data_IF_384591742447
#
_entry.id   IF_384591742447
#
_cell.length_a   1.000
_cell.length_b   1.000
_cell.length_c   1.000
_cell.angle_alpha   90.00
_cell.angle_beta   90.00
_cell.angle_gamma   90.00
#
_symmetry.space_group_name_H-M   'P 1'
#
loop_
_entity.id
_entity.type
_entity.pdbx_description
1 polymer ?
#
# COMPACT_ATOMS: atom_id res chain seq x y z
N UNK A 1 14.93 -12.07 -5.87
CA UNK A 1 13.98 -11.78 -4.66
C UNK A 1 12.69 -11.12 -5.81
N UNK A 2 12.03 -11.74 -4.75
CA UNK A 2 10.48 -11.24 -5.65
C UNK A 2 10.17 -9.93 -4.46
N UNK A 3 9.97 -8.39 -5.53
CA UNK A 3 9.13 -7.39 -4.99
C UNK A 3 7.41 -7.65 -4.92
N UNK A 4 7.21 -7.68 -3.42
CA UNK A 4 5.91 -7.44 -3.56
C UNK A 4 5.11 -6.63 -3.59
N UNK A 5 3.74 -5.91 -4.12
CA UNK A 5 3.50 -4.99 -4.50
C UNK A 5 1.92 -5.52 -4.37
N UNK A 6 0.93 -4.66 -3.55
CA UNK A 6 -0.18 -5.20 -3.12
C UNK A 6 -0.81 -3.58 -3.78
N UNK A 7 -2.36 -4.17 -3.68
CA UNK A 7 -2.94 -3.06 -5.10
C UNK A 7 -4.48 -2.81 -4.40
N UNK A 8 -4.92 -1.77 -4.21
CA UNK A 8 -6.77 -1.63 -3.81
C UNK A 8 -6.84 -0.41 -4.89
N UNK A 9 -8.34 -0.60 -5.20
CA UNK A 9 -8.78 0.60 -6.29
C UNK A 9 -10.03 0.97 -5.82
N UNK A 10 -10.24 2.21 -5.07
CA UNK A 10 -11.62 2.18 -4.16
C UNK A 10 -11.50 4.18 -5.00
N UNK A 11 -12.93 4.43 -5.22
CA UNK A 11 -13.45 5.47 -5.55
C UNK A 11 -12.92 6.28 -6.55
N UNK A 12 -12.23 5.95 -7.47
CA UNK A 12 -10.87 5.90 -8.63
C UNK A 12 -9.70 6.79 -7.60
N UNK A 13 -9.74 6.00 -6.47
CA UNK A 13 -8.24 6.05 -5.73
C UNK A 13 -7.41 5.44 -5.56
N UNK A 14 -6.36 4.92 -5.22
CA UNK A 14 -5.69 3.63 -5.87
C UNK A 14 -4.25 3.64 -4.37
N UNK A 15 -4.66 2.50 -3.78
CA UNK A 15 -3.87 2.69 -2.92
C UNK A 15 -2.60 1.44 -3.26
N UNK A 16 -1.53 1.48 -3.13
CA UNK A 16 -0.23 0.84 -3.00
C UNK A 16 0.39 0.48 -1.97
N UNK A 17 0.51 -1.02 -1.66
CA UNK A 17 1.91 -1.19 -0.54
C UNK A 17 3.00 -1.29 -1.64
N UNK A 18 4.04 -1.40 -1.28
CA UNK A 18 5.30 -1.78 -1.85
C UNK A 18 6.55 -2.00 -1.15
N UNK A 19 7.11 -3.24 -1.04
CA UNK A 19 8.18 -3.99 -0.25
C UNK A 19 9.05 -3.51 -0.90
N UNK A 20 9.89 -2.47 -0.18
CA UNK A 20 11.56 -1.70 -0.32
C UNK A 20 12.85 -2.93 0.22
N UNK A 21 13.07 -3.82 -0.80
CA UNK A 21 14.53 -4.01 -0.09
C UNK A 21 15.57 -4.07 -1.03
N UNK A 22 16.75 -3.94 -0.32
CA UNK A 22 17.02 -4.75 1.08
C UNK A 22 16.62 -3.80 2.25
N UNK A 23 15.79 -2.81 2.52
CA UNK A 23 15.78 -2.04 3.92
C UNK A 23 14.52 -2.57 4.11
N UNK A 24 14.33 -2.91 5.87
CA UNK A 24 13.54 -3.68 6.20
C UNK A 24 12.20 -3.29 6.22
N UNK A 25 11.67 -2.04 5.13
CA UNK A 25 10.57 -1.68 4.92
C UNK A 25 9.79 -1.65 3.68
N UNK A 26 8.56 -1.11 3.56
CA UNK A 26 7.12 -1.25 3.07
C UNK A 26 7.12 0.14 2.57
N UNK A 27 6.41 0.92 1.26
CA UNK A 27 5.99 2.10 1.49
C UNK A 27 4.25 1.84 1.49
N UNK A 28 3.62 2.58 1.83
CA UNK A 28 2.07 3.10 1.74
C UNK A 28 2.03 4.18 0.61
N UNK A 29 1.49 4.06 -0.46
CA UNK A 29 0.93 5.44 -1.01
C UNK A 29 -0.47 5.85 -1.58
N UNK A 30 -0.80 6.41 -1.10
CA UNK A 30 -1.78 7.06 -1.80
C UNK A 30 -1.82 8.17 -3.21
N UNK A 31 -2.77 7.14 -4.08
CA UNK A 31 -2.60 7.54 -5.71
C UNK A 31 -3.98 8.33 -5.91
N UNK A 32 -4.02 9.43 -6.45
CA UNK A 32 -5.61 10.10 -6.75
C UNK A 32 -4.88 10.75 -7.89
N UNK A 33 -5.83 10.75 -9.35
CA UNK A 33 -5.42 11.42 -10.73
C UNK A 33 -4.08 11.03 -10.87
N UNK A 34 -3.88 9.72 -10.94
CA UNK A 34 -1.87 9.41 -11.39
C UNK A 34 -0.58 10.20 -10.63
N UNK A 35 -1.20 11.26 -9.50
CA UNK A 35 -0.46 11.82 -8.40
C UNK A 35 -0.66 10.94 -7.50
N UNK A 36 0.77 10.79 -6.50
CA UNK A 36 0.91 10.28 -5.12
C UNK A 36 0.69 11.57 -4.18
N UNK A 37 -0.68 11.49 -3.20
CA UNK A 37 -0.66 12.44 -2.29
C UNK A 37 -0.64 12.35 -0.98
N UNK A 38 -0.28 11.01 -0.99
CA UNK A 38 0.16 10.32 0.66
C UNK A 38 1.27 9.59 0.46
N UNK A 39 2.31 9.69 0.96
CA UNK A 39 3.34 8.21 1.20
C UNK A 39 3.66 8.28 2.71
N UNK A 40 3.92 6.93 2.90
CA UNK A 40 4.78 6.66 4.58
C UNK A 40 4.94 5.05 4.62
N UNK A 41 6.54 5.26 4.76
CA UNK A 41 7.14 4.48 5.35
C UNK A 41 7.32 3.86 6.25
N UNK A 42 6.94 2.27 6.35
CA UNK A 42 6.74 1.66 6.84
C UNK A 42 7.55 0.42 7.49
N UNK A 43 7.48 -0.49 8.73
CA UNK A 43 8.27 -1.79 8.90
C UNK A 43 7.87 -3.02 7.80
N UNK A 44 7.06 -3.13 7.97
CA UNK A 44 6.52 -4.11 6.75
C UNK A 44 4.59 -3.69 6.49
N UNK A 45 4.34 -4.75 5.88
CA UNK A 45 3.00 -4.93 4.88
C UNK A 45 1.87 -4.57 5.85
N UNK A 46 2.12 -5.29 6.94
CA UNK A 46 1.19 -5.32 7.81
C UNK A 46 0.85 -4.13 8.66
N UNK A 47 1.84 -3.31 8.93
CA UNK A 47 1.81 -1.75 9.33
C UNK A 47 0.93 -1.12 8.48
N UNK A 48 0.95 -1.12 6.91
CA UNK A 48 0.54 -0.41 5.77
C UNK A 48 -0.64 -0.67 5.91
N UNK A 49 -1.20 -1.99 6.05
CA UNK A 49 -2.76 -2.15 6.14
C UNK A 49 -3.29 -2.08 7.00
N UNK A 50 -2.60 -2.46 8.39
CA UNK A 50 -3.44 -0.66 9.73
C UNK A 50 -3.66 0.31 9.11
N UNK A 51 -2.41 1.03 8.82
CA UNK A 51 -2.97 2.27 8.20
C UNK A 51 -4.17 2.56 7.43
N UNK A 52 -3.93 1.61 6.41
CA UNK A 52 -5.05 1.72 5.21
C UNK A 52 -6.42 1.46 6.05
N UNK A 53 -6.37 0.93 6.89
CA UNK A 53 -8.35 0.42 7.49
C UNK A 53 -8.34 1.45 8.19
N UNK A 54 -7.52 1.85 8.72
CA UNK A 54 -7.81 2.65 9.65
C UNK A 54 -8.15 4.27 9.39
N UNK A 55 -7.20 4.43 8.31
CA UNK A 55 -7.27 6.03 7.92
C UNK A 55 -8.33 5.96 6.43
N UNK A 56 -8.50 4.74 6.20
CA UNK A 56 -9.37 4.83 4.59
C UNK A 56 -10.33 3.53 4.28
N UNK A 57 -10.39 2.63 5.85
CA UNK A 57 -11.68 1.62 5.87
C UNK A 57 -11.36 0.57 4.65
N UNK A 58 -9.99 0.29 4.16
CA UNK A 58 -9.65 -0.52 3.15
C UNK A 58 -8.75 -2.12 4.44
N UNK A 59 -9.88 -2.39 4.22
CA UNK A 59 -10.12 -4.11 4.78
C UNK A 59 -8.64 -5.23 4.08
N UNK A 60 -7.59 -5.91 4.97
CA UNK A 60 -6.81 -6.61 4.49
C UNK A 60 -7.01 -7.35 3.48
N UNK A 61 -8.11 -8.11 3.68
CA UNK A 61 -8.53 -8.85 2.30
C UNK A 61 -9.40 -8.38 0.98
N UNK A 62 -8.88 -6.77 0.80
CA UNK A 62 -9.88 -6.47 -0.41
C UNK A 62 -8.55 -6.13 -0.97
N UNK A 63 -6.68 -6.37 -0.50
CA UNK A 63 -5.81 -6.22 -1.19
C UNK A 63 -5.48 -7.55 -2.34
N UNK A 64 -5.21 -6.72 -3.74
CA UNK A 64 -4.50 -7.77 -4.43
C UNK A 64 -2.80 -7.60 -4.74
N UNK A 65 -2.45 -9.15 -4.56
CA UNK A 65 -1.13 -9.25 -4.72
C UNK A 65 -0.54 -9.13 -5.83
N UNK A 66 0.02 -8.14 -6.47
CA UNK A 66 0.85 -8.14 -7.99
C UNK A 66 1.60 -8.93 -7.83
N UNK A 67 2.02 -10.38 -8.96
CA UNK A 67 3.21 -10.75 -8.95
C UNK A 67 4.39 -10.38 -9.70
#
# INVERSE_FOLDING_TARGET
>A
MKYRIYIVEKKGVIYRIEEDYPEVGCYFYVIKNGRIIYDSLQDNVKLCMEIAEEEYGILESEWIEMS
#
